data_IF_966893441988
#
_entry.id   IF_966893441988
#
_cell.length_a   1.000
_cell.length_b   1.000
_cell.length_c   1.000
_cell.angle_alpha   90.00
_cell.angle_beta   90.00
_cell.angle_gamma   90.00
#
_symmetry.space_group_name_H-M   'P 1'
#
loop_
_entity.id
_entity.type
_entity.pdbx_description
1 polymer ?
#
# COMPACT_ATOMS: atom_id res chain seq x y z
N UNK A 1 -36.50 19.07 -8.15
CA UNK A 1 -37.24 18.95 -7.53
C UNK A 1 -36.45 19.30 -5.94
N UNK A 2 -36.65 20.02 -5.06
CA UNK A 2 -35.74 20.89 -4.26
C UNK A 2 -36.07 20.42 -3.01
N UNK A 3 -35.39 19.24 -2.33
CA UNK A 3 -35.91 18.57 -1.22
C UNK A 3 -35.28 19.73 0.47
N UNK A 4 -36.24 19.61 0.93
CA UNK A 4 -36.50 21.18 2.17
C UNK A 4 -35.67 20.73 3.50
N UNK A 5 -34.64 20.49 3.71
CA UNK A 5 -32.80 19.97 4.04
C UNK A 5 -32.28 20.59 2.87
N UNK A 6 -31.28 21.85 3.02
CA UNK A 6 -30.33 21.64 2.42
C UNK A 6 -29.27 21.10 2.13
N UNK A 7 -29.20 19.65 1.82
CA UNK A 7 -28.14 18.93 1.60
C UNK A 7 -28.46 18.98 0.11
N UNK A 8 -27.29 19.59 -0.29
CA UNK A 8 -27.21 19.90 -1.67
C UNK A 8 -26.76 18.10 -2.27
N UNK A 9 -27.29 17.33 -3.27
CA UNK A 9 -27.08 16.54 -4.23
C UNK A 9 -25.47 16.43 -4.25
N UNK A 10 -24.88 15.23 -3.94
CA UNK A 10 -23.42 14.85 -3.48
C UNK A 10 -23.43 13.46 -4.07
N UNK A 11 -22.18 13.74 -4.89
CA UNK A 11 -22.04 12.62 -5.88
C UNK A 11 -20.21 12.76 -5.59
N UNK A 12 -20.41 11.20 -4.74
CA UNK A 12 -18.53 10.76 -4.37
C UNK A 12 -18.13 9.75 -5.78
N UNK A 13 -16.91 10.59 -6.47
CA UNK A 13 -16.25 9.97 -7.97
C UNK A 13 -15.59 9.01 -7.18
N UNK A 14 -15.15 8.26 -7.93
CA UNK A 14 -14.13 6.83 -7.79
C UNK A 14 -13.07 7.18 -7.09
N UNK A 15 -12.99 6.47 -5.84
CA UNK A 15 -11.37 6.74 -5.06
C UNK A 15 -10.76 5.80 -6.24
N UNK A 16 -9.33 6.81 -6.71
CA UNK A 16 -8.13 6.34 -7.28
C UNK A 16 -7.83 4.95 -7.29
N UNK A 17 -7.53 4.17 -7.73
CA UNK A 17 -6.29 3.07 -6.86
C UNK A 17 -5.40 3.17 -6.72
N UNK A 18 -4.63 3.29 -5.56
CA UNK A 18 -2.94 4.29 -4.92
C UNK A 18 -2.22 2.96 -4.39
N UNK A 19 -0.77 2.97 -4.27
CA UNK A 19 0.15 2.10 -3.55
C UNK A 19 0.51 2.67 -2.20
N UNK A 20 -0.18 1.55 -1.39
CA UNK A 20 -0.42 2.46 0.45
C UNK A 20 1.33 2.13 1.39
N UNK A 21 2.13 2.19 0.51
CA UNK A 21 3.42 2.27 0.94
C UNK A 21 3.53 3.54 0.06
N UNK A 22 3.96 4.14 -0.89
CA UNK A 22 4.18 5.25 -1.18
C UNK A 22 3.21 6.43 -1.30
N UNK A 23 2.17 5.94 -1.81
CA UNK A 23 1.01 7.02 -2.00
C UNK A 23 -0.32 7.00 -1.00
N UNK A 24 -0.90 8.01 -1.20
CA UNK A 24 -1.58 8.76 -0.06
C UNK A 24 -2.93 9.34 -0.85
N UNK A 25 -4.11 8.97 -0.31
CA UNK A 25 -5.21 9.59 -1.19
C UNK A 25 -5.89 10.91 -0.26
N UNK A 26 -5.78 11.75 -1.01
CA UNK A 26 -6.22 13.05 0.05
C UNK A 26 -7.81 13.67 -1.31
N UNK A 27 -8.57 14.04 -0.14
CA UNK A 27 -9.55 14.85 -0.56
C UNK A 27 -9.32 15.88 -1.00
N UNK A 28 -9.86 16.03 -2.43
CA UNK A 28 -9.63 17.41 -3.50
C UNK A 28 -10.31 18.14 -3.47
N UNK A 29 -9.99 19.38 -3.54
CA UNK A 29 -11.45 20.70 -3.75
C UNK A 29 -12.76 20.19 -3.88
N UNK A 30 -13.55 20.46 -3.63
CA UNK A 30 -14.89 19.67 -3.94
C UNK A 30 -15.53 20.81 -5.47
N UNK A 31 -15.72 20.28 -6.23
CA UNK A 31 -16.12 20.62 -7.19
C UNK A 31 -17.79 20.72 -7.15
N UNK A 32 -18.12 21.80 -8.12
CA UNK A 32 -19.79 22.16 -8.27
C UNK A 32 -20.05 21.53 -9.94
N UNK A 33 -20.77 20.46 -9.97
CA UNK A 33 -21.09 20.62 -11.54
C UNK A 33 -22.58 20.46 -11.66
N UNK A 34 -23.32 21.06 -12.47
CA UNK A 34 -24.59 20.58 -12.63
C UNK A 34 -25.44 21.02 -11.34
N UNK A 35 -24.83 21.74 -10.67
CA UNK A 35 -25.66 22.01 -9.28
C UNK A 35 -25.68 21.26 -8.14
N UNK A 36 -24.49 19.74 -8.33
CA UNK A 36 -24.47 18.39 -7.54
C UNK A 36 -22.58 18.94 -7.10
N UNK A 37 -23.04 18.70 -5.89
CA UNK A 37 -21.31 18.69 -5.37
C UNK A 37 -20.71 17.36 -5.66
N UNK A 38 -19.53 17.61 -6.14
CA UNK A 38 -18.48 16.17 -6.61
C UNK A 38 -17.23 16.37 -5.79
N UNK A 39 -17.15 15.18 -4.89
CA UNK A 39 -15.93 14.69 -4.41
C UNK A 39 -15.66 14.06 -4.82
N UNK A 40 -13.94 14.76 -4.85
CA UNK A 40 -12.77 14.57 -5.71
C UNK A 40 -11.60 13.58 -4.81
N UNK A 41 -10.97 13.03 -5.43
CA UNK A 41 -10.06 12.22 -4.55
C UNK A 41 -8.85 12.44 -5.41
N UNK A 42 -7.61 12.97 -4.84
CA UNK A 42 -6.37 12.74 -5.51
C UNK A 42 -5.10 12.33 -5.01
N UNK A 43 -3.97 11.53 -5.73
CA UNK A 43 -3.51 10.96 -5.28
C UNK A 43 -1.94 11.66 -4.83
N UNK A 44 -1.61 11.68 -3.96
CA UNK A 44 0.05 12.85 -3.66
C UNK A 44 0.50 11.11 -2.76
N UNK A 45 2.08 11.76 -3.06
CA UNK A 45 3.40 10.95 -2.80
C UNK A 45 3.40 11.06 -1.44
N UNK A 46 3.74 10.24 -0.57
CA UNK A 46 3.72 10.24 1.26
C UNK A 46 5.35 10.54 1.10
N UNK A 47 5.35 11.75 2.50
CA UNK A 47 7.00 12.10 2.40
C UNK A 47 7.98 10.76 2.63
N UNK A 48 9.18 11.19 2.14
CA UNK A 48 10.28 9.83 1.93
C UNK A 48 10.53 9.25 3.24
N UNK A 49 10.26 9.67 4.36
CA UNK A 49 10.64 9.28 5.67
C UNK A 49 9.34 8.52 6.13
N UNK A 50 7.92 8.72 5.60
CA UNK A 50 7.15 8.24 5.69
C UNK A 50 6.71 6.62 4.87
N UNK A 51 7.27 6.52 3.51
CA UNK A 51 7.19 6.04 2.62
C UNK A 51 8.20 5.17 2.83
N UNK A 52 9.64 4.93 3.58
CA UNK A 52 10.73 4.35 4.12
C UNK A 52 10.19 3.50 5.17
N UNK A 53 9.10 4.23 6.12
CA UNK A 53 8.66 3.31 7.26
C UNK A 53 7.93 2.79 6.96
N UNK A 54 6.72 3.04 6.00
CA UNK A 54 5.54 2.14 5.56
C UNK A 54 6.24 0.97 4.86
N UNK A 55 7.45 0.83 3.95
CA UNK A 55 8.25 -0.08 3.18
C UNK A 55 8.77 -0.85 3.88
N UNK A 56 9.37 -0.54 5.32
CA UNK A 56 10.28 -1.24 5.92
C UNK A 56 9.37 -2.27 7.44
N UNK A 57 7.99 -1.79 7.25
CA UNK A 57 6.84 -2.06 7.86
C UNK A 57 6.05 -3.34 6.86
N UNK A 58 5.99 -2.94 6.08
CA UNK A 58 5.52 -4.33 5.21
C UNK A 58 6.76 -5.21 5.04
N UNK A 59 7.93 -4.82 5.25
CA UNK A 59 9.29 -5.62 4.65
C UNK A 59 9.23 -6.46 5.92
N UNK A 60 8.94 -5.94 7.42
CA UNK A 60 8.54 -6.80 8.59
C UNK A 60 7.58 -7.81 8.49
N UNK A 61 6.08 -7.46 7.86
CA UNK A 61 5.04 -8.73 7.56
C UNK A 61 5.69 -9.39 6.43
N UNK A 62 6.31 -9.50 5.69
CA UNK A 62 6.69 -10.60 4.98
C UNK A 62 7.88 -11.54 5.78
N UNK A 63 8.42 -11.02 6.62
CA UNK A 63 9.50 -11.45 7.28
C UNK A 63 8.67 -12.42 8.68
N UNK A 64 7.82 -11.45 9.06
CA UNK A 64 7.59 -12.68 10.24
C UNK A 64 6.16 -13.59 9.60
N UNK A 65 5.48 -13.40 8.82
CA UNK A 65 4.70 -13.95 7.93
C UNK A 65 5.65 -15.33 7.44
N UNK A 66 6.60 -15.27 7.25
CA UNK A 66 8.04 -16.55 6.73
C UNK A 66 8.35 -16.94 7.81
N UNK A 67 7.87 -16.77 9.32
CA UNK A 67 8.98 -17.10 9.77
C UNK A 67 8.70 -18.33 10.40
N UNK A 68 7.53 -18.90 10.38
CA UNK A 68 7.42 -20.71 11.14
C UNK A 68 7.99 -21.10 9.95
N UNK A 69 8.62 -21.11 8.66
CA UNK A 69 9.37 -21.72 7.61
C UNK A 69 10.91 -21.72 8.62
N UNK A 70 11.40 -20.97 9.10
CA UNK A 70 12.25 -21.23 9.85
C UNK A 70 12.51 -21.78 11.67
N UNK A 71 11.43 -22.56 11.69
CA UNK A 71 11.10 -23.68 12.79
C UNK A 71 11.92 -24.78 12.20
N UNK A 72 12.52 -25.31 13.98
CA UNK A 72 13.54 -26.32 13.25
C UNK A 72 13.24 -27.50 12.83
N UNK A 73 11.90 -27.78 13.21
CA UNK A 73 11.13 -29.14 12.20
C UNK A 73 11.00 -28.92 10.72
N UNK A 74 11.05 -27.49 10.21
CA UNK A 74 11.58 -27.87 8.68
C UNK A 74 12.25 -27.27 8.37
N UNK A 75 13.09 -28.07 7.23
CA UNK A 75 14.19 -27.71 6.43
C UNK A 75 13.66 -26.55 5.71
N UNK A 76 14.17 -25.86 5.75
CA UNK A 76 13.99 -24.34 5.18
C UNK A 76 14.64 -24.29 3.75
N UNK A 77 13.47 -24.38 2.92
CA UNK A 77 14.11 -24.58 1.28
C UNK A 77 15.02 -23.51 0.72
N UNK A 78 16.18 -23.63 0.10
CA UNK A 78 17.09 -22.65 -0.61
C UNK A 78 16.10 -21.07 -1.21
N UNK A 79 14.81 -21.74 -1.63
CA UNK A 79 14.04 -20.71 -2.00
C UNK A 79 13.08 -19.56 -0.62
N UNK A 80 13.17 -19.84 0.41
CA UNK A 80 12.85 -19.73 1.37
C UNK A 80 14.15 -18.03 2.04
N UNK A 81 15.16 -18.44 2.03
CA UNK A 81 16.11 -18.20 2.55
C UNK A 81 16.57 -17.15 1.09
N UNK A 82 16.64 -17.06 0.03
CA UNK A 82 16.43 -16.37 -1.08
C UNK A 82 15.82 -15.31 -0.86
N UNK A 83 14.17 -15.46 -0.28
CA UNK A 83 13.12 -15.10 -0.57
C UNK A 83 13.42 -13.57 0.47
N UNK A 84 13.77 -13.80 1.82
CA UNK A 84 13.84 -13.39 3.10
C UNK A 84 15.27 -12.68 3.14
N UNK A 85 16.11 -12.85 1.93
CA UNK A 85 17.48 -12.23 2.06
C UNK A 85 16.80 -10.73 1.09
N UNK A 86 16.06 -11.20 0.00
CA UNK A 86 15.52 -10.20 -1.14
C UNK A 86 14.71 -9.11 0.01
N UNK A 87 14.34 -9.77 0.84
CA UNK A 87 13.08 -8.89 1.82
C UNK A 87 13.81 -7.65 2.14
N UNK A 88 15.33 -8.57 3.29
CA UNK A 88 16.05 -7.65 3.82
C UNK A 88 16.80 -6.47 2.96
N UNK A 89 17.30 -7.07 1.54
CA UNK A 89 17.85 -5.72 0.87
C UNK A 89 17.43 -4.96 0.08
N UNK A 90 15.78 -4.91 0.61
CA UNK A 90 15.13 -3.59 0.07
C UNK A 90 15.12 -2.30 0.77
N UNK A 91 15.82 -2.12 1.15
CA UNK A 91 16.05 -0.73 1.73
C UNK A 91 17.57 -0.35 0.83
N UNK A 92 18.17 -1.33 0.31
CA UNK A 92 19.13 -1.17 -0.44
C UNK A 92 19.33 -1.30 -1.83
N UNK A 93 18.33 -1.52 -2.22
CA UNK A 93 17.39 -0.75 -3.90
C UNK A 93 17.77 0.43 -4.53
N UNK A 94 17.67 0.43 -5.80
CA UNK A 94 18.33 1.64 -6.22
C UNK A 94 16.70 2.02 -6.68
N UNK A 95 16.30 3.19 -5.84
CA UNK A 95 14.81 3.49 -6.31
C UNK A 95 14.20 3.84 -4.46
N UNK A 96 14.96 3.32 -3.37
CA UNK A 96 14.23 3.13 -1.79
C UNK A 96 14.60 4.54 -1.47
N UNK A 97 13.37 5.38 -1.18
CA UNK A 97 12.13 4.31 -0.69
C UNK A 97 10.59 4.72 -2.10
N UNK A 98 10.91 5.45 -3.11
CA UNK A 98 10.19 5.69 -4.08
C UNK A 98 9.87 4.81 -5.12
N UNK A 99 10.47 3.73 -5.19
CA UNK A 99 10.56 2.60 -6.30
C UNK A 99 11.27 1.28 -5.68
N UNK A 100 10.34 0.32 -5.19
CA UNK A 100 10.84 -1.13 -4.22
C UNK A 100 10.19 -2.05 -5.16
N UNK A 101 10.67 -3.15 -5.84
CA UNK A 101 10.98 -4.49 -5.89
C UNK A 101 10.95 -5.41 -5.40
N UNK A 102 9.69 -6.10 -4.99
CA UNK A 102 8.92 -6.88 -3.74
C UNK A 102 9.30 -8.29 -4.50
N UNK A 103 10.03 -9.48 -4.08
CA UNK A 103 10.04 -10.79 -4.20
C UNK A 103 9.04 -11.03 -4.08
N UNK A 104 8.53 -12.16 -4.77
CA UNK A 104 7.37 -12.94 -5.08
C UNK A 104 7.87 -14.36 -4.04
N UNK A 105 6.83 -14.62 -2.86
CA UNK A 105 7.07 -15.75 -1.93
C UNK A 105 6.96 -16.97 -3.13
N UNK A 106 7.80 -18.24 -2.64
CA UNK A 106 7.75 -19.10 -3.22
C UNK A 106 7.00 -20.12 -3.37
N UNK A 107 5.85 -19.67 -2.33
CA UNK A 107 4.25 -20.65 -2.26
C UNK A 107 3.27 -19.80 -2.40
N UNK A 108 2.12 -19.97 -2.54
CA UNK A 108 0.86 -19.20 -2.30
C UNK A 108 0.62 -18.56 -1.29
N UNK A 109 1.90 -18.07 -0.48
CA UNK A 109 2.11 -17.37 0.97
C UNK A 109 0.70 -16.07 0.61
N UNK A 110 -0.27 -16.20 1.07
CA UNK A 110 -0.91 -14.90 1.14
C UNK A 110 -0.67 -14.49 2.31
N UNK A 111 0.32 -13.41 2.10
CA UNK A 111 0.27 -12.51 3.84
C UNK A 111 -0.91 -11.54 4.26
N UNK A 112 -1.70 -12.63 5.07
CA UNK A 112 -3.08 -12.11 5.22
C UNK A 112 -2.31 -10.76 6.01
N UNK A 113 -3.08 -9.66 5.56
CA UNK A 113 -2.08 -8.03 5.95
C UNK A 113 -3.12 -7.78 7.09
#
# INVERSE_FOLDING_TARGET
MKTTYGIADVNENDKPSFDPLTEEIVEAPMTIVDGVVQINYIKEAVDETEQSSRIRNQRNSHLTGSDWMALSDVTMPEKWKTYRQALRDIPQQSGFPASVTWPEPPDNFIAEG
#
